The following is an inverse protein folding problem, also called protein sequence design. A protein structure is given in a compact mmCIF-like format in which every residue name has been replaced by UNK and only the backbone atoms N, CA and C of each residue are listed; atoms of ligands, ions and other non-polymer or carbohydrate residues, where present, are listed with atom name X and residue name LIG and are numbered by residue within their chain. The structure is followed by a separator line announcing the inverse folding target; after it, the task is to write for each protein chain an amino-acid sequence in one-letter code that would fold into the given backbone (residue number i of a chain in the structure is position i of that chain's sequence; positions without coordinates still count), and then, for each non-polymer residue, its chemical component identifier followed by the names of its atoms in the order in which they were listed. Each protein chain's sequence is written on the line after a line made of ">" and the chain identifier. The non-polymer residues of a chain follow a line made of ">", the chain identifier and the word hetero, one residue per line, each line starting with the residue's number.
data_IF_829529132574
#
_entry.id   IF_829529132574
#
_cell.length_a   1.000
_cell.length_b   1.000
_cell.length_c   1.000
_cell.angle_alpha   90.00
_cell.angle_beta   90.00
_cell.angle_gamma   90.00
#
_symmetry.space_group_name_H-M   'P 1'
#
loop_
_entity.id
_entity.type
_entity.pdbx_description
1 polymer ?
#
# COMPACT_ATOMS: atom_id res chain seq x y z
N UNK A 1 6.22 54.80 -68.97
CA UNK A 1 5.43 55.65 -68.02
C UNK A 1 5.54 54.53 -67.18
N UNK A 2 5.95 54.72 -65.90
CA UNK A 2 6.53 53.17 -65.52
C UNK A 2 5.41 53.00 -63.96
N UNK A 3 5.12 51.45 -63.90
CA UNK A 3 4.28 50.90 -63.12
C UNK A 3 4.92 50.74 -61.76
N UNK A 4 4.45 51.48 -60.69
CA UNK A 4 4.84 51.09 -59.54
C UNK A 4 3.86 50.10 -58.57
N UNK A 5 4.18 48.86 -58.79
CA UNK A 5 3.84 48.15 -57.81
C UNK A 5 3.48 48.25 -55.80
N UNK A 6 2.47 48.51 -55.36
CA UNK A 6 2.89 48.60 -53.92
C UNK A 6 2.75 47.46 -53.17
N UNK A 7 3.95 46.42 -52.41
CA UNK A 7 3.58 45.40 -52.10
C UNK A 7 3.22 45.94 -50.64
N UNK A 8 2.54 45.58 -50.09
CA UNK A 8 1.69 45.34 -48.21
C UNK A 8 2.31 44.44 -47.73
N UNK A 9 3.41 44.68 -47.16
CA UNK A 9 3.77 43.17 -46.13
C UNK A 9 2.68 43.17 -44.63
N UNK A 10 2.14 42.53 -44.65
CA UNK A 10 1.46 42.58 -43.45
C UNK A 10 2.28 41.28 -42.63
N UNK A 11 2.80 41.99 -41.56
CA UNK A 11 3.43 41.54 -40.44
C UNK A 11 2.33 40.48 -39.22
N UNK A 12 2.65 39.13 -39.45
CA UNK A 12 1.94 38.62 -38.62
C UNK A 12 2.91 38.33 -37.36
N UNK A 13 2.27 39.48 -36.59
CA UNK A 13 3.06 39.12 -34.87
C UNK A 13 2.12 38.02 -34.10
N UNK A 14 2.58 36.53 -34.49
CA UNK A 14 2.67 35.74 -33.43
C UNK A 14 2.86 36.14 -32.28
N UNK A 15 1.60 35.94 -31.03
CA UNK A 15 1.92 35.64 -29.64
C UNK A 15 2.88 34.44 -29.42
N UNK A 16 4.18 34.98 -28.88
CA UNK A 16 5.13 33.77 -28.20
C UNK A 16 4.20 33.41 -26.64
N UNK A 17 4.11 32.63 -26.85
CA UNK A 17 3.42 31.74 -25.38
C UNK A 17 4.70 31.71 -24.77
N UNK A 18 4.64 32.28 -23.66
CA UNK A 18 4.91 32.93 -22.26
C UNK A 18 5.10 30.74 -21.52
N UNK A 19 5.86 29.91 -21.81
CA UNK A 19 5.65 29.17 -20.88
C UNK A 19 6.22 29.23 -19.54
N UNK A 20 4.70 29.36 -18.39
CA UNK A 20 5.17 29.39 -17.40
C UNK A 20 6.36 28.30 -17.08
N UNK A 21 7.56 28.86 -16.27
CA UNK A 21 8.69 27.45 -16.03
C UNK A 21 7.96 27.53 -14.36
N UNK A 22 7.37 26.59 -14.56
CA UNK A 22 7.17 26.04 -12.53
C UNK A 22 8.22 26.22 -11.86
N UNK A 23 7.68 27.25 -11.05
CA UNK A 23 8.87 27.54 -9.86
C UNK A 23 9.43 26.30 -9.31
N UNK A 24 10.92 26.17 -9.00
CA UNK A 24 11.30 24.81 -9.06
C UNK A 24 11.89 24.81 -7.75
N UNK A 25 11.62 23.69 -6.77
CA UNK A 25 12.09 24.17 -5.42
C UNK A 25 13.10 23.23 -5.05
N UNK A 26 14.44 23.06 -4.45
CA UNK A 26 15.26 22.35 -4.24
C UNK A 26 14.86 21.11 -2.48
N UNK A 27 14.77 20.19 -2.84
CA UNK A 27 14.60 18.88 -1.64
C UNK A 27 15.98 18.47 -1.27
N UNK A 28 16.48 19.60 -0.78
CA UNK A 28 17.67 18.97 0.33
C UNK A 28 17.28 18.79 1.76
N UNK A 29 17.19 17.31 1.44
CA UNK A 29 17.01 16.26 2.89
C UNK A 29 15.09 15.44 3.12
N UNK A 30 14.65 15.76 1.82
CA UNK A 30 13.62 15.29 1.36
C UNK A 30 13.52 13.95 1.53
N UNK A 31 12.79 13.06 1.17
CA UNK A 31 12.73 11.41 1.17
C UNK A 31 12.22 11.37 -0.32
N UNK A 32 13.02 10.38 -1.38
CA UNK A 32 12.86 10.59 -2.43
C UNK A 32 12.91 9.01 -2.90
N UNK A 33 12.26 7.99 -2.63
CA UNK A 33 12.15 6.57 -3.15
C UNK A 33 12.09 7.18 -4.86
N UNK A 34 13.00 6.34 -5.91
CA UNK A 34 13.46 6.19 -6.93
C UNK A 34 12.43 4.27 -6.93
N UNK A 35 11.29 4.94 -7.38
CA UNK A 35 11.08 3.00 -7.97
C UNK A 35 11.82 2.17 -8.72
N UNK A 36 12.88 2.88 -9.50
CA UNK A 36 13.73 2.08 -10.47
C UNK A 36 15.24 1.61 -9.56
N UNK A 37 15.18 2.39 -8.41
CA UNK A 37 16.53 2.40 -8.21
C UNK A 37 17.73 2.51 -8.62
N UNK A 38 17.83 3.20 -9.65
CA UNK A 38 18.82 3.92 -10.47
C UNK A 38 19.57 4.87 -9.33
N UNK A 39 20.65 4.66 -9.14
CA UNK A 39 21.28 5.98 -8.43
C UNK A 39 22.02 6.82 -9.38
N UNK A 40 21.41 8.35 -8.58
CA UNK A 40 21.59 9.62 -9.16
C UNK A 40 20.34 9.97 -9.61
N UNK A 41 19.66 9.70 -9.80
CA UNK A 41 18.46 10.04 -10.35
C UNK A 41 17.05 10.58 -9.57
N UNK A 42 17.51 11.11 -8.47
CA UNK A 42 16.74 11.21 -7.18
C UNK A 42 16.74 13.22 -7.69
N UNK A 43 15.19 13.92 -8.47
CA UNK A 43 15.78 15.38 -8.58
C UNK A 43 15.97 16.11 -7.29
N UNK A 44 17.08 17.11 -7.92
CA UNK A 44 18.23 17.68 -6.81
C UNK A 44 16.46 19.16 -6.48
N UNK A 45 15.84 19.12 -7.59
CA UNK A 45 14.89 20.36 -7.07
C UNK A 45 13.35 19.36 -7.88
N UNK A 46 12.53 19.72 -6.96
CA UNK A 46 10.73 19.41 -7.22
C UNK A 46 10.06 20.42 -8.23
N UNK A 47 9.24 20.47 -8.66
CA UNK A 47 7.96 21.55 -9.05
C UNK A 47 7.38 22.06 -7.37
N UNK A 48 6.85 23.23 -7.92
CA UNK A 48 6.05 23.77 -7.18
C UNK A 48 5.15 23.27 -6.44
N UNK A 49 5.23 23.24 -5.02
CA UNK A 49 3.32 22.63 -4.46
C UNK A 49 2.46 23.04 -4.48
N UNK A 50 2.21 24.31 -5.52
CA UNK A 50 1.22 24.86 -6.41
C UNK A 50 0.60 24.19 -7.39
N UNK A 51 1.93 23.32 -7.77
CA UNK A 51 1.92 22.62 -9.24
C UNK A 51 0.10 21.62 -9.05
N UNK A 52 -0.31 21.60 -10.07
CA UNK A 52 -1.69 20.20 -10.14
C UNK A 52 -1.22 19.82 -10.75
N UNK A 53 -1.44 18.03 -10.14
CA UNK A 53 -1.59 17.36 -11.30
C UNK A 53 -2.92 17.14 -12.36
N UNK A 54 -2.64 16.27 -13.51
CA UNK A 54 -3.75 15.87 -14.43
C UNK A 54 -4.88 15.10 -14.29
N UNK A 55 -6.54 15.16 -14.65
CA UNK A 55 -7.64 14.57 -14.44
C UNK A 55 -7.19 12.97 -14.19
N UNK A 56 -6.67 12.77 -15.53
CA UNK A 56 -5.95 11.27 -15.49
C UNK A 56 -5.26 10.65 -14.33
N UNK A 57 -4.10 11.26 -13.56
CA UNK A 57 -3.28 10.97 -12.19
C UNK A 57 -4.17 10.85 -11.28
N UNK A 58 -5.29 11.84 -10.68
CA UNK A 58 -6.02 12.37 -9.70
C UNK A 58 -7.11 10.87 -9.79
N UNK A 59 -7.75 10.73 -11.00
CA UNK A 59 -8.97 9.57 -11.17
C UNK A 59 -8.05 7.73 -10.72
N UNK A 60 -6.22 7.92 -11.18
CA UNK A 60 -6.11 6.90 -10.89
C UNK A 60 -5.98 6.53 -9.20
N UNK A 61 -5.33 7.60 -8.31
CA UNK A 61 -5.40 7.51 -7.05
C UNK A 61 -6.42 7.23 -6.60
N UNK A 62 -7.75 8.10 -7.27
CA UNK A 62 -9.27 7.80 -6.64
C UNK A 62 -9.56 6.25 -6.28
N UNK A 63 -9.48 5.94 -7.69
CA UNK A 63 -9.50 4.22 -8.06
C UNK A 63 -8.62 3.44 -6.81
N UNK A 64 -7.44 3.82 -6.93
CA UNK A 64 -6.35 3.04 -5.79
C UNK A 64 -6.66 3.39 -4.38
N UNK A 65 -7.62 4.50 -3.70
CA UNK A 65 -8.09 4.36 -2.35
C UNK A 65 -9.44 3.92 -2.14
N UNK A 66 -10.23 3.93 -3.24
CA UNK A 66 -11.84 3.77 -2.77
C UNK A 66 -11.94 2.11 -2.72
N UNK A 67 -10.65 1.30 -3.32
CA UNK A 67 -11.17 -0.25 -2.72
C UNK A 67 -10.76 -0.48 -1.45
N UNK A 68 -9.72 0.53 -0.94
CA UNK A 68 -9.33 -0.18 0.39
C UNK A 68 -9.80 0.97 1.29
N UNK A 69 -10.76 2.14 1.38
CA UNK A 69 -11.61 2.68 2.12
C UNK A 69 -10.27 3.63 2.56
N UNK A 70 -9.90 3.79 2.11
CA UNK A 70 -8.49 4.93 2.40
C UNK A 70 -8.94 6.34 2.13
N UNK A 71 -9.20 7.72 2.59
CA UNK A 71 -9.09 8.74 2.55
C UNK A 71 -8.00 9.10 2.31
N UNK A 72 -7.59 10.35 1.48
CA UNK A 72 -6.54 10.82 0.53
C UNK A 72 -6.24 11.99 1.87
N UNK A 73 -4.93 11.70 2.23
CA UNK A 73 -4.01 12.69 3.07
C UNK A 73 -2.69 13.30 2.31
N UNK A 74 -2.40 12.91 1.17
CA UNK A 74 -1.74 13.68 0.23
C UNK A 74 -1.90 14.06 -1.10
N UNK A 75 -1.51 15.24 -1.21
CA UNK A 75 -1.44 16.18 -2.59
C UNK A 75 -0.67 15.16 -3.87
N UNK A 76 -1.43 15.03 -5.03
CA UNK A 76 -0.33 14.38 -6.25
C UNK A 76 0.39 15.60 -7.29
N UNK A 77 1.15 15.95 -7.74
CA UNK A 77 1.66 17.06 -8.32
C UNK A 77 2.48 16.19 -9.61
N UNK A 78 2.44 16.81 -10.52
CA UNK A 78 2.92 16.41 -11.94
C UNK A 78 4.39 17.34 -12.00
N UNK A 79 5.41 16.30 -12.45
CA UNK A 79 6.88 17.10 -12.27
C UNK A 79 7.56 16.82 -13.74
N UNK A 80 7.49 17.28 -14.28
CA UNK A 80 8.16 16.63 -15.76
C UNK A 80 9.84 17.23 -15.68
N UNK A 81 10.47 15.46 -16.60
CA UNK A 81 12.03 15.68 -16.81
C UNK A 81 12.67 15.68 -15.19
N UNK A 82 12.08 14.52 -14.30
CA UNK A 82 11.88 13.65 -13.21
C UNK A 82 12.22 12.06 -13.60
N UNK A 83 11.67 11.70 -14.57
CA UNK A 83 12.18 10.45 -14.88
C UNK A 83 11.43 9.53 -14.13
N UNK A 84 10.62 9.80 -13.28
CA UNK A 84 10.40 8.59 -11.79
C UNK A 84 8.93 9.43 -11.17
N UNK A 85 8.45 8.46 -10.62
CA UNK A 85 7.49 8.39 -9.44
C UNK A 85 7.68 8.40 -8.10
N UNK A 86 7.50 9.61 -6.69
CA UNK A 86 8.04 8.93 -5.85
C UNK A 86 7.03 9.94 -4.57
N UNK A 87 6.93 9.50 -3.19
CA UNK A 87 6.35 9.91 -2.18
C UNK A 87 7.29 10.89 -1.86
N UNK A 88 7.26 11.68 -1.15
CA UNK A 88 7.96 12.94 -0.49
C UNK A 88 6.89 13.96 0.66
N UNK A 89 7.43 14.67 1.64
CA UNK A 89 6.85 16.06 2.17
C UNK A 89 7.67 16.86 2.26
N UNK A 90 6.78 17.70 1.86
CA UNK A 90 7.66 19.32 1.70
C UNK A 90 6.41 19.75 2.80
N UNK A 91 7.02 20.82 3.74
CA UNK A 91 6.81 21.71 4.47
C UNK A 91 5.54 21.03 5.39
N UNK A 92 5.78 19.56 5.85
CA UNK A 92 4.64 19.30 6.80
C UNK A 92 3.78 18.47 5.69
N UNK A 93 3.22 18.87 4.61
CA UNK A 93 2.33 18.35 3.67
C UNK A 93 3.08 16.93 2.91
N UNK A 94 2.18 16.20 3.10
CA UNK A 94 2.68 14.93 1.65
C UNK A 94 2.40 15.42 0.39
N UNK A 95 2.95 14.50 -0.15
CA UNK A 95 2.81 14.59 -1.78
C UNK A 95 3.39 13.42 -2.34
N UNK A 96 2.58 13.13 -3.73
CA UNK A 96 3.46 12.24 -4.48
C UNK A 96 3.63 12.76 -5.74
N UNK A 97 4.75 12.92 -6.27
CA UNK A 97 5.39 13.98 -7.44
C UNK A 97 5.70 12.76 -8.30
N UNK A 98 5.08 12.64 -9.99
CA UNK A 98 5.33 12.06 -10.98
C UNK A 98 6.00 12.40 -12.09
N UNK A 99 6.37 12.14 -12.97
CA UNK A 99 6.79 12.72 -14.71
C UNK A 99 5.35 11.64 -15.20
N UNK A 100 4.77 12.54 -16.10
CA UNK A 100 3.70 11.64 -16.99
C UNK A 100 4.18 11.14 -18.15
N UNK A 101 5.14 11.58 -18.65
CA UNK A 101 6.11 11.14 -19.67
C UNK A 101 6.66 10.19 -19.13
N UNK A 102 7.27 9.69 -18.10
CA UNK A 102 7.78 8.06 -17.46
C UNK A 102 6.35 7.58 -17.37
N UNK A 103 5.38 8.12 -16.96
CA UNK A 103 4.39 6.77 -16.41
C UNK A 103 3.97 6.17 -18.28
N UNK A 104 3.63 7.56 -18.88
CA UNK A 104 2.97 6.61 -20.06
C UNK A 104 4.54 5.87 -21.08
N UNK A 105 5.50 6.29 -20.96
CA UNK A 105 6.45 5.18 -21.29
C UNK A 105 6.88 3.69 -20.74
N UNK A 106 6.31 3.82 -19.38
CA UNK A 106 6.04 2.20 -19.06
C UNK A 106 4.50 1.77 -19.41
N UNK A 107 3.73 2.50 -19.44
CA UNK A 107 2.42 1.92 -20.12
C UNK A 107 2.46 1.14 -21.78
N UNK A 108 3.65 2.21 -21.72
CA UNK A 108 3.54 1.50 -23.53
C UNK A 108 4.57 0.35 -23.69
N UNK A 109 5.60 0.27 -23.02
CA UNK A 109 6.34 -0.54 -22.73
C UNK A 109 5.93 -1.88 -22.78
N UNK A 110 5.02 -1.93 -21.33
CA UNK A 110 4.29 -3.02 -20.53
C UNK A 110 2.67 -3.60 -21.20
N UNK A 111 2.34 -2.31 -22.11
CA UNK A 111 1.37 -2.79 -23.14
C UNK A 111 0.24 -2.66 -22.03
N UNK A 112 0.38 -1.99 -20.72
CA UNK A 112 -0.89 -1.97 -19.98
C UNK A 112 -1.02 -0.76 -18.54
N UNK A 113 -2.10 -0.66 -18.26
CA UNK A 113 -1.90 0.52 -17.61
C UNK A 113 -1.56 0.11 -15.90
N UNK A 114 -1.76 -0.88 -15.43
CA UNK A 114 -1.43 -1.64 -14.38
C UNK A 114 -0.06 -1.70 -13.96
N UNK A 115 1.26 -1.08 -14.60
CA UNK A 115 2.14 -1.05 -14.60
C UNK A 115 2.24 0.64 -13.44
N UNK A 116 1.61 1.74 -14.40
CA UNK A 116 1.72 2.75 -13.77
C UNK A 116 0.37 2.96 -12.06
N UNK A 117 -0.69 1.99 -12.47
CA UNK A 117 -1.62 2.06 -10.77
C UNK A 117 -0.32 1.63 -9.97
N UNK A 118 0.69 -0.02 -10.56
CA UNK A 118 0.95 -0.30 -9.81
C UNK A 118 2.32 0.29 -9.23
N UNK A 119 3.08 1.32 -9.47
CA UNK A 119 4.15 2.57 -9.36
C UNK A 119 3.70 3.43 -7.99
N UNK A 120 1.79 3.88 -8.93
CA UNK A 120 1.28 4.95 -7.39
C UNK A 120 0.99 4.12 -6.70
N UNK A 121 0.64 3.00 -6.22
CA UNK A 121 -0.09 2.36 -5.54
C UNK A 121 1.29 2.14 -4.82
N UNK A 122 2.32 1.88 -4.87
CA UNK A 122 3.67 1.80 -4.07
C UNK A 122 3.97 2.72 -3.33
N UNK A 123 3.83 4.27 -3.74
CA UNK A 123 4.21 5.50 -3.62
C UNK A 123 3.42 6.25 -2.39
N UNK A 124 1.77 5.47 -2.86
CA UNK A 124 0.67 5.96 -1.93
C UNK A 124 1.41 4.39 -0.64
N UNK A 125 1.91 3.61 -0.92
CA UNK A 125 2.12 2.98 0.47
C UNK A 125 3.17 3.69 1.26
N UNK A 126 4.07 4.31 1.01
CA UNK A 126 4.89 4.83 1.56
C UNK A 126 4.40 5.57 2.45
N UNK A 127 3.49 6.50 2.07
CA UNK A 127 2.79 7.48 2.85
C UNK A 127 1.61 6.89 3.77
N UNK A 128 1.37 5.37 3.63
CA UNK A 128 0.60 4.79 4.18
C UNK A 128 1.10 4.17 5.21
N UNK A 129 2.15 3.50 4.91
CA UNK A 129 2.68 2.47 6.02
C UNK A 129 4.33 3.62 6.80
N UNK A 130 3.65 4.44 6.91
CA UNK A 130 4.65 5.85 7.82
C UNK A 130 5.84 5.79 7.37
N UNK A 131 6.12 5.36 6.21
CA UNK A 131 8.13 5.41 5.76
C UNK A 131 8.52 6.58 5.01
N UNK A 132 7.22 7.91 5.14
CA UNK A 132 7.95 9.18 4.48
C UNK A 132 7.75 10.21 6.27
N UNK A 133 7.78 9.70 7.71
CA UNK A 133 7.75 9.92 8.42
C UNK A 133 9.19 10.35 9.38
N UNK A 134 10.21 8.95 8.75
CA UNK A 134 11.55 9.33 9.79
C UNK A 134 12.53 9.84 8.49
N UNK A 135 12.20 10.35 7.19
CA UNK A 135 12.95 10.76 6.44
C UNK A 135 14.26 9.69 6.01
N UNK A 136 14.52 8.63 6.41
CA UNK A 136 15.31 7.58 6.04
C UNK A 136 14.31 6.32 4.92
N UNK A 137 13.29 6.63 4.11
CA UNK A 137 13.08 5.50 3.44
C UNK A 137 13.73 4.72 2.41
N UNK A 138 14.68 5.21 2.04
CA UNK A 138 15.44 3.87 1.27
C UNK A 138 15.94 2.71 1.68
N UNK A 139 15.51 2.01 2.18
CA UNK A 139 15.51 0.88 3.22
C UNK A 139 14.89 -0.14 2.74
N UNK A 140 15.86 -1.75 2.35
CA UNK A 140 15.20 -2.43 1.45
C UNK A 140 14.10 -2.66 1.79
N UNK A 141 13.70 -3.14 3.45
CA UNK A 141 12.25 -3.67 4.05
C UNK A 141 11.42 -2.64 3.53
N UNK A 142 11.57 -1.22 3.68
CA UNK A 142 10.42 -0.21 3.76
C UNK A 142 9.96 -0.36 1.90
N UNK A 143 10.94 -0.77 1.05
CA UNK A 143 10.97 -1.15 -0.45
C UNK A 143 9.56 -2.17 -0.35
N UNK A 144 10.07 -3.28 -0.21
CA UNK A 144 9.09 -4.71 -0.09
C UNK A 144 7.94 -4.37 0.80
N UNK A 145 8.08 -3.90 1.79
CA UNK A 145 6.39 -3.06 2.56
C UNK A 145 5.72 -2.64 1.21
N UNK A 146 5.92 -1.79 0.66
CA UNK A 146 5.53 -1.03 -0.40
C UNK A 146 4.76 -1.78 -1.11
N UNK A 147 5.88 -2.77 -2.20
CA UNK A 147 5.93 -3.48 -2.87
C UNK A 147 4.56 -4.32 -2.63
N UNK A 148 4.46 -4.59 -1.29
CA UNK A 148 3.32 -6.00 -0.92
C UNK A 148 1.87 -5.08 -0.95
N UNK A 149 1.77 -4.05 -0.41
CA UNK A 149 0.92 -3.06 -0.25
C UNK A 149 0.18 -2.73 -1.98
N UNK A 150 1.02 -2.72 -2.90
CA UNK A 150 1.01 -2.14 -4.29
C UNK A 150 0.02 -3.99 -4.90
N UNK A 151 0.86 -4.80 -4.10
CA UNK A 151 0.01 -5.72 -4.51
C UNK A 151 -1.28 -6.35 -4.70
N UNK A 152 -1.18 -5.88 -2.96
CA UNK A 152 -2.75 -6.47 -2.09
C UNK A 152 -3.76 -5.09 -2.96
N UNK A 153 -3.22 -4.08 -3.31
CA UNK A 153 -4.31 -2.70 -3.98
C UNK A 153 -4.61 -3.19 -5.43
N UNK A 154 -3.83 -3.92 -6.06
CA UNK A 154 -4.10 -4.32 -7.17
C UNK A 154 -4.92 -5.22 -7.37
N UNK A 155 -5.14 -6.64 -6.50
CA UNK A 155 -5.80 -7.38 -6.31
C UNK A 155 -7.38 -6.66 -6.26
N UNK A 156 -7.19 -5.95 -5.16
CA UNK A 156 -9.04 -5.32 -4.95
C UNK A 156 -9.36 -4.13 -5.84
N UNK A 157 -7.93 -3.39 -6.86
CA UNK A 157 -8.95 -2.92 -8.37
C UNK A 157 -9.15 -4.10 -9.46
N UNK A 158 -9.06 -5.34 -9.34
CA UNK A 158 -9.36 -6.55 -10.22
C UNK A 158 -8.20 -6.97 -10.97
N UNK A 159 -6.79 -6.62 -10.70
CA UNK A 159 -5.66 -7.27 -11.47
C UNK A 159 -5.13 -8.87 -11.26
N UNK A 160 -5.10 -9.43 -12.28
CA UNK A 160 -4.19 -10.76 -12.38
C UNK A 160 -3.27 -10.60 -11.55
N UNK A 161 -3.09 -11.69 -10.55
CA UNK A 161 -1.40 -11.93 -10.55
C UNK A 161 -0.12 -11.19 -11.49
N UNK A 162 -0.48 -11.61 -12.70
CA UNK A 162 0.47 -11.40 -13.94
C UNK A 162 0.35 -10.11 -14.13
N UNK A 163 -0.35 -9.49 -13.87
CA UNK A 163 -0.85 -7.97 -14.53
C UNK A 163 0.08 -7.30 -13.44
N UNK A 164 -0.23 -7.65 -11.87
CA UNK A 164 0.15 -7.02 -10.77
C UNK A 164 1.80 -6.95 -10.95
N UNK A 165 2.73 -8.07 -11.87
CA UNK A 165 3.88 -8.38 -11.23
C UNK A 165 4.70 -7.42 -12.83
N UNK A 166 3.91 -6.68 -13.65
CA UNK A 166 4.50 -6.39 -14.56
C UNK A 166 5.29 -5.49 -14.39
N UNK A 167 5.10 -3.81 -13.75
CA UNK A 167 6.02 -2.93 -13.27
C UNK A 167 6.86 -3.47 -12.86
N UNK A 168 7.30 -4.11 -11.86
CA UNK A 168 8.53 -4.67 -11.12
C UNK A 168 9.05 -5.76 -12.27
N UNK A 169 8.62 -6.56 -13.36
CA UNK A 169 9.36 -7.64 -14.41
C UNK A 169 10.03 -6.46 -15.19
N UNK A 170 9.39 -5.33 -15.60
CA UNK A 170 10.05 -3.90 -16.44
C UNK A 170 11.35 -2.85 -16.02
N UNK A 171 11.33 -2.49 -14.73
CA UNK A 171 11.94 -1.73 -14.51
C UNK A 171 12.93 -2.33 -12.81
N UNK A 172 12.71 -3.84 -12.27
CA UNK A 172 13.35 -3.93 -11.21
C UNK A 172 14.79 -4.33 -11.93
N UNK A 173 15.87 -3.76 -11.43
CA UNK A 173 17.42 -4.05 -11.38
C UNK A 173 17.07 -5.79 -10.75
N UNK A 174 18.14 -7.02 -11.06
CA UNK A 174 18.62 -8.09 -10.95
C UNK A 174 19.41 -7.70 -9.97
N UNK A 175 20.11 -7.10 -9.27
CA UNK A 175 20.89 -6.64 -8.57
C UNK A 175 20.35 -5.79 -7.10
N UNK A 176 20.29 -6.10 -5.70
CA UNK A 176 20.41 -5.09 -4.44
C UNK A 176 21.49 -4.25 -4.57
N UNK A 177 20.63 -2.95 -4.35
CA UNK A 177 21.09 -2.03 -3.78
C UNK A 177 21.47 -1.71 -2.50
N UNK A 178 21.82 -0.58 -1.68
CA UNK A 178 21.43 -0.18 -0.79
C UNK A 178 20.36 0.34 0.00
N UNK A 179 19.78 0.81 -1.40
CA UNK A 179 18.82 1.91 -1.05
C UNK A 179 17.42 0.55 -1.60
N UNK A 180 17.73 0.29 -2.67
CA UNK A 180 16.43 -1.11 -3.09
C UNK A 180 16.83 -2.35 -3.23
N UNK A 181 15.96 -3.47 -2.66
CA UNK A 181 15.72 -4.89 -3.11
C UNK A 181 15.92 -5.03 -4.32
N UNK A 182 16.60 -6.66 -4.59
CA UNK A 182 17.24 -7.19 -6.06
C UNK A 182 15.33 -7.61 -6.32
N UNK A 183 15.31 -7.63 -7.70
CA UNK A 183 13.53 -7.80 -8.68
C UNK A 183 12.92 -8.83 -7.87
N UNK A 184 13.77 -10.31 -7.67
CA UNK A 184 13.42 -11.74 -7.39
C UNK A 184 12.40 -11.19 -6.26
N UNK A 185 13.35 -10.50 -4.86
CA UNK A 185 12.82 -9.93 -3.59
C UNK A 185 11.36 -9.48 -3.61
N UNK A 186 11.51 -7.95 -4.43
CA UNK A 186 10.26 -7.48 -4.64
C UNK A 186 9.25 -7.80 -5.78
N UNK A 187 9.40 -8.85 -6.55
CA UNK A 187 8.51 -9.69 -7.27
C UNK A 187 7.60 -10.55 -6.32
N UNK A 188 8.33 -10.87 -5.03
CA UNK A 188 7.73 -11.95 -4.31
C UNK A 188 7.00 -11.10 -3.15
N UNK A 189 7.39 -9.45 -3.12
CA UNK A 189 6.79 -9.05 -2.04
C UNK A 189 5.29 -8.61 -3.23
N UNK A 190 5.33 -8.15 -4.52
CA UNK A 190 3.79 -7.94 -4.53
C UNK A 190 2.77 -9.27 -4.79
N UNK A 191 3.33 -10.14 -5.52
CA UNK A 191 2.69 -11.46 -5.21
C UNK A 191 2.72 -12.24 -3.87
N UNK A 192 3.03 -11.82 -3.06
CA UNK A 192 2.73 -12.09 -1.29
C UNK A 192 1.38 -10.57 -0.98
N UNK A 193 1.31 -9.62 -0.92
CA UNK A 193 0.16 -8.97 -1.37
C UNK A 193 -1.02 -9.17 -2.14
N UNK A 194 -0.74 -9.56 -3.20
CA UNK A 194 -1.57 -9.91 -4.24
C UNK A 194 -2.27 -11.41 -3.51
N UNK A 195 -1.62 -12.22 -3.21
CA UNK A 195 -2.13 -13.76 -2.75
C UNK A 195 -3.00 -13.83 -0.75
N UNK A 196 -2.37 -12.18 -0.39
CA UNK A 196 -2.89 -12.05 1.50
C UNK A 196 -4.27 -11.38 0.83
N UNK A 197 -4.45 -10.13 -0.34
CA UNK A 197 -5.75 -10.45 -0.85
C UNK A 197 -6.83 -11.05 -1.54
N UNK A 198 -6.15 -12.22 -2.48
CA UNK A 198 -7.52 -13.68 -2.81
C UNK A 198 -7.71 -13.82 -1.57
N UNK A 199 -6.78 -14.58 -0.81
CA UNK A 199 -7.01 -15.17 0.59
C UNK A 199 -8.34 -14.52 1.50
N UNK A 200 -8.40 -13.05 1.70
CA UNK A 200 -9.08 -12.05 2.34
C UNK A 200 -10.41 -12.08 1.73
N UNK A 201 -10.60 -11.96 0.38
CA UNK A 201 -11.37 -11.54 -0.58
C UNK A 201 -11.35 -12.24 -1.87
N UNK A 202 -11.89 -13.55 -1.80
CA UNK A 202 -11.85 -14.51 -2.76
C UNK A 202 -13.20 -14.29 -3.39
N UNK A 203 -13.06 -13.89 -4.95
CA UNK A 203 -14.05 -13.65 -5.62
C UNK A 203 -15.07 -15.13 -5.64
N UNK A 204 -16.35 -15.22 -5.30
CA UNK A 204 -17.08 -16.48 -5.12
C UNK A 204 -16.89 -17.17 -5.09
N UNK A 205 -16.68 -17.94 -3.50
CA UNK A 205 -17.28 -19.09 -2.75
C UNK A 205 -18.32 -20.07 -4.02
N UNK A 206 -18.37 -20.28 -5.11
CA UNK A 206 -18.47 -21.89 -5.68
C UNK A 206 -17.77 -22.77 -6.55
N UNK A 207 -17.18 -23.53 -5.61
CA UNK A 207 -16.61 -24.94 -5.75
C UNK A 207 -14.79 -24.52 -5.60
N UNK A 208 -14.51 -24.73 -4.26
CA UNK A 208 -12.96 -25.54 -4.00
C UNK A 208 -13.32 -26.07 -2.51
N UNK A 209 -13.46 -27.73 -2.63
CA UNK A 209 -13.35 -28.38 -1.51
C UNK A 209 -11.93 -28.53 -1.07
N UNK A 210 -11.63 -28.43 0.13
CA UNK A 210 -10.36 -28.64 0.61
C UNK A 210 -9.42 -30.09 0.29
N UNK A 211 -8.30 -29.18 -0.74
CA UNK A 211 -7.32 -30.97 -1.17
C UNK A 211 -6.47 -30.76 0.32
N UNK A 212 -6.68 -32.16 0.57
CA UNK A 212 -6.74 -33.14 1.34
C UNK A 212 -5.38 -33.44 2.16
N UNK A 213 -4.68 -33.15 2.84
CA UNK A 213 -3.40 -33.08 3.39
C UNK A 213 -2.63 -34.55 3.21
N UNK A 214 -1.54 -34.47 2.65
CA UNK A 214 -0.87 -36.00 2.10
C UNK A 214 0.51 -35.67 3.11
N UNK A 215 0.61 -35.96 4.35
CA UNK A 215 1.71 -36.14 5.03
C UNK A 215 2.41 -36.97 5.00
N UNK A 216 3.89 -37.32 4.40
CA UNK A 216 4.74 -38.29 4.84
C UNK A 216 4.50 -38.74 5.77
N UNK A 217 4.72 -40.58 6.29
CA UNK A 217 4.47 -41.00 7.28
C UNK A 217 6.28 -40.97 8.18
N UNK A 218 6.67 -41.32 9.39
CA UNK A 218 7.44 -41.59 10.02
C UNK A 218 8.13 -42.94 9.90
N UNK A 219 9.50 -42.99 9.40
CA UNK A 219 10.51 -44.39 9.44
C UNK A 219 11.07 -44.73 10.92
N UNK A 220 10.67 -45.52 11.29
CA UNK A 220 11.03 -46.71 13.00
C UNK A 220 12.11 -47.07 12.62
N UNK A 221 13.24 -46.59 13.62
CA UNK A 221 13.90 -47.83 14.51
C UNK A 221 14.64 -47.11 15.73
N UNK A 222 15.28 -48.33 16.50
CA UNK A 222 15.05 -47.92 18.07
C UNK A 222 16.65 -48.20 18.77
N UNK A 223 16.46 -47.20 19.82
CA UNK A 223 17.51 -47.92 20.80
C UNK A 223 17.14 -47.26 21.97
N UNK A 224 17.70 -48.37 23.35
CA UNK A 224 17.16 -48.69 24.60
C UNK A 224 17.99 -47.70 25.59
N UNK A 225 17.30 -47.81 26.82
CA UNK A 225 17.95 -47.91 28.19
C UNK A 225 18.43 -46.14 29.21
N UNK A 226 17.93 -46.43 30.23
CA UNK A 226 17.90 -45.23 31.32
C UNK A 226 19.37 -45.56 32.22
N UNK A 227 19.73 -44.74 33.26
CA UNK A 227 18.66 -44.07 34.30
C UNK A 227 19.78 -42.98 34.40
N UNK A 228 18.81 -41.46 35.09
CA UNK A 228 19.03 -40.78 35.97
C UNK A 228 20.14 -40.01 36.66
N UNK A 229 19.98 -39.13 36.74
CA UNK A 229 20.05 -37.72 37.86
C UNK A 229 21.76 -36.99 37.87
N UNK A 230 21.98 -36.17 38.05
CA UNK A 230 22.19 -35.20 39.18
C UNK A 230 22.35 -34.04 38.18
N UNK A 231 21.44 -33.02 39.60
CA UNK A 231 20.89 -31.81 39.53
C UNK A 231 22.24 -30.57 39.39
N UNK A 232 22.04 -30.06 38.62
CA UNK A 232 22.98 -28.57 38.68
C UNK A 232 22.26 -27.32 38.15
N UNK A 233 21.72 -25.82 38.78
CA UNK A 233 20.90 -24.78 38.09
C UNK A 233 21.10 -24.17 36.88
N UNK A 234 20.42 -23.73 35.97
CA UNK A 234 20.90 -23.11 34.69
C UNK A 234 20.29 -21.45 35.45
N UNK A 235 21.74 -21.00 35.20
CA UNK A 235 21.53 -19.74 34.77
C UNK A 235 21.14 -19.16 33.68
N UNK A 236 20.24 -18.30 33.68
CA UNK A 236 19.09 -17.72 32.64
C UNK A 236 20.19 -17.25 31.63
N UNK A 237 19.80 -17.82 30.14
CA UNK A 237 19.70 -17.39 29.43
C UNK A 237 18.50 -17.49 28.42
N UNK A 238 18.48 -15.91 27.94
CA UNK A 238 17.21 -15.44 27.42
C UNK A 238 16.83 -16.31 26.08
N UNK A 239 15.58 -16.68 26.34
CA UNK A 239 14.64 -17.30 25.48
C UNK A 239 14.89 -17.08 23.92
N UNK A 240 15.17 -17.41 23.23
CA UNK A 240 15.26 -17.30 21.63
C UNK A 240 13.99 -17.44 21.27
N UNK A 241 13.48 -16.62 20.40
CA UNK A 241 11.98 -15.88 20.45
C UNK A 241 11.57 -17.73 19.70
N UNK A 242 9.93 -18.01 20.46
CA UNK A 242 9.56 -19.34 20.02
C UNK A 242 9.55 -18.71 18.19
N UNK A 243 8.92 -20.04 17.49
CA UNK A 243 8.62 -19.86 16.28
C UNK A 243 7.39 -19.82 16.80
N UNK A 244 6.83 -18.74 15.89
CA UNK A 244 5.07 -18.17 15.93
C UNK A 244 4.22 -19.22 15.03
N UNK A 245 3.82 -19.85 15.42
CA UNK A 245 3.16 -20.82 15.31
C UNK A 245 1.28 -20.42 14.67
N UNK A 246 2.09 -20.29 13.08
CA UNK A 246 0.55 -20.13 12.16
C UNK A 246 -0.61 -20.71 12.50
N UNK A 247 -1.88 -20.23 12.16
CA UNK A 247 -3.07 -21.07 12.41
C UNK A 247 -3.73 -20.44 13.07
N UNK A 248 -4.54 -21.44 13.73
CA UNK A 248 -5.60 -21.23 15.40
C UNK A 248 -4.76 -21.52 16.09
N UNK A 249 -4.38 -20.57 17.26
CA UNK A 249 -3.29 -20.77 18.43
C UNK A 249 -4.24 -20.87 19.19
N UNK A 250 -5.30 -21.12 19.59
CA UNK A 250 -6.10 -20.96 21.09
C UNK A 250 -7.64 -20.78 20.39
N UNK A 251 -8.36 -21.62 21.16
CA UNK A 251 -9.64 -21.75 21.27
C UNK A 251 -10.62 -22.35 19.90
N UNK A 252 -11.60 -21.93 19.40
CA UNK A 252 -12.43 -22.76 18.25
C UNK A 252 -12.29 -21.70 17.47
N UNK A 253 -11.43 -21.97 16.23
CA UNK A 253 -11.38 -21.03 14.49
C UNK A 253 -12.33 -21.36 13.61
N UNK A 254 -12.90 -22.40 13.64
CA UNK A 254 -13.66 -22.81 13.25
C UNK A 254 -15.33 -22.08 13.59
N UNK A 255 -16.02 -22.51 14.56
CA UNK A 255 -17.51 -22.42 15.11
C UNK A 255 -17.45 -21.61 16.58
N UNK A 256 -16.82 -20.63 16.58
CA UNK A 256 -16.55 -20.57 18.19
C UNK A 256 -15.57 -19.03 18.18
N UNK A 257 -14.92 -19.09 19.37
CA UNK A 257 -14.17 -17.80 19.95
C UNK A 257 -13.10 -18.40 19.88
N UNK A 258 -11.76 -17.52 18.92
CA UNK A 258 -10.76 -18.25 18.74
C UNK A 258 -9.52 -17.30 18.54
N UNK A 259 -8.49 -17.57 18.34
CA UNK A 259 -7.04 -16.75 18.23
C UNK A 259 -6.27 -17.27 16.87
N UNK A 260 -6.56 -16.71 15.93
CA UNK A 260 -6.06 -17.11 14.58
C UNK A 260 -4.57 -16.43 14.15
N UNK A 261 -3.32 -16.69 14.00
CA UNK A 261 -2.04 -15.91 13.74
C UNK A 261 -2.14 -16.34 12.22
N UNK A 262 -1.63 -15.67 11.40
CA UNK A 262 -1.26 -15.71 10.07
C UNK A 262 -0.16 -15.67 9.86
N UNK A 263 0.14 -16.06 8.38
CA UNK A 263 2.13 -16.14 8.34
C UNK A 263 2.45 -14.89 7.91
N UNK A 264 1.85 -13.78 8.12
CA UNK A 264 2.26 -12.53 7.99
C UNK A 264 2.82 -12.19 9.86
N UNK A 265 2.25 -12.82 10.43
CA UNK A 265 1.97 -12.45 12.13
C UNK A 265 0.89 -11.47 12.69
N UNK A 266 0.50 -10.92 11.71
CA UNK A 266 -1.11 -10.54 12.31
C UNK A 266 -1.62 -11.38 12.70
N UNK A 267 -2.17 -11.16 13.76
CA UNK A 267 -3.51 -12.11 14.17
C UNK A 267 -5.13 -11.79 14.21
N UNK A 268 -6.41 -12.40 14.75
CA UNK A 268 -7.32 -12.13 14.78
C UNK A 268 -7.85 -12.86 15.81
N UNK A 269 -8.34 -11.88 16.93
CA UNK A 269 -8.91 -12.83 18.72
C UNK A 269 -10.42 -12.01 18.40
N UNK A 270 -11.01 -13.22 18.13
CA UNK A 270 -12.54 -13.06 17.95
C UNK A 270 -13.62 -14.00 17.92
N UNK A 271 -14.76 -13.54 17.25
CA UNK A 271 -15.86 -15.09 16.46
C UNK A 271 -15.23 -15.51 15.48
N UNK A 272 -15.82 -16.83 15.25
CA UNK A 272 -15.67 -17.64 14.05
C UNK A 272 -17.07 -18.24 13.20
N UNK A 273 -17.32 -18.50 12.70
CA UNK A 273 -18.26 -19.20 11.81
C UNK A 273 -17.86 -19.53 10.74
N UNK A 274 -18.15 -20.93 10.70
CA UNK A 274 -17.71 -21.53 9.51
C UNK A 274 -15.97 -20.97 8.62
N UNK A 275 -15.25 -21.52 9.71
CA UNK A 275 -13.89 -20.92 9.78
C UNK A 275 -13.85 -19.33 9.39
N UNK A 276 -14.81 -18.23 9.16
CA UNK A 276 -14.57 -17.51 8.81
C UNK A 276 -14.76 -16.36 9.64
N UNK A 277 -13.85 -15.11 10.03
CA UNK A 277 -14.08 -13.83 11.12
C UNK A 277 -15.32 -13.30 10.74
N UNK A 278 -16.06 -13.83 12.01
CA UNK A 278 -17.74 -13.23 12.28
C UNK A 278 -18.58 -12.30 13.50
N UNK A 279 -18.81 -12.08 14.00
CA UNK A 279 -19.52 -11.06 14.73
C UNK A 279 -18.44 -10.64 15.25
N UNK A 280 -18.44 -10.10 16.89
CA UNK A 280 -16.90 -9.24 16.96
C UNK A 280 -15.55 -9.62 17.39
N UNK A 281 -14.97 -8.97 17.23
CA UNK A 281 -13.23 -9.27 17.24
C UNK A 281 -12.45 -8.05 16.89
N UNK A 282 -11.26 -8.79 17.03
CA UNK A 282 -9.90 -7.84 17.02
C UNK A 282 -8.57 -8.11 16.11
N UNK A 283 -8.64 -7.48 15.13
CA UNK A 283 -7.51 -7.50 14.26
C UNK A 283 -6.41 -6.88 14.89
N UNK A 284 -4.97 -7.46 14.65
CA UNK A 284 -3.82 -6.87 15.30
C UNK A 284 -2.98 -7.03 13.99
N UNK A 285 -2.29 -6.06 14.20
CA UNK A 285 -0.68 -5.87 12.99
C UNK A 285 0.56 -6.84 13.66
N UNK A 286 1.62 -7.30 12.73
CA UNK A 286 2.24 -8.05 13.16
C UNK A 286 3.35 -7.65 14.24
N UNK A 287 3.31 -6.50 14.66
CA UNK A 287 4.57 -5.90 15.59
C UNK A 287 3.32 -5.66 17.11
N UNK A 288 2.05 -6.51 16.97
CA UNK A 288 1.17 -6.31 18.10
C UNK A 288 0.11 -5.41 18.55
N UNK A 289 0.57 -4.51 17.31
CA UNK A 289 -0.52 -3.15 17.69
C UNK A 289 -2.43 -3.54 16.93
N UNK A 290 -3.24 -3.19 17.70
CA UNK A 290 -4.65 -3.11 17.20
C UNK A 290 -4.65 -2.67 15.66
N UNK A 291 -5.03 -3.37 14.94
CA UNK A 291 -5.44 -2.61 13.41
C UNK A 291 -6.80 -2.54 13.17
N UNK A 292 -7.63 -3.44 13.88
CA UNK A 292 -9.41 -2.95 13.85
C UNK A 292 -9.84 -3.23 15.08
N UNK A 293 -11.25 -2.98 15.46
CA UNK A 293 -11.62 -3.28 16.59
C UNK A 293 -13.58 -3.30 16.01
N UNK A 294 -14.34 -4.06 15.79
CA UNK A 294 -15.59 -3.91 15.85
C UNK A 294 -16.35 -5.62 14.69
N UNK A 295 -17.22 -5.27 13.88
CA UNK A 295 -18.00 -6.20 13.93
C UNK A 295 -17.54 -6.73 12.13
N UNK A 296 -17.60 -8.35 12.77
CA UNK A 296 -17.34 -9.02 11.04
C UNK A 296 -18.42 -9.61 10.17
N UNK A 297 -18.34 -10.07 9.37
CA UNK A 297 -19.21 -10.87 8.76
C UNK A 297 -18.37 -11.20 7.62
N UNK A 298 -18.29 -12.65 7.35
CA UNK A 298 -17.50 -13.38 6.37
C UNK A 298 -16.30 -13.10 5.87
N UNK A 299 -15.49 -12.88 6.75
CA UNK A 299 -13.95 -12.17 7.08
C UNK A 299 -14.10 -10.73 6.73
N UNK A 300 -15.22 -10.46 6.44
CA UNK A 300 -14.73 -8.56 5.92
C UNK A 300 -15.58 -7.93 7.10
N UNK A 301 -14.96 -6.92 7.16
CA UNK A 301 -15.28 -5.55 8.33
C UNK A 301 -16.48 -5.17 8.09
N UNK A 302 -17.58 -5.60 9.01
CA UNK A 302 -18.73 -4.75 8.38
C UNK A 302 -19.38 -3.80 10.19
N UNK A 303 -20.80 -3.21 10.20
CA UNK A 303 -21.39 -2.65 10.88
C UNK A 303 -20.41 -1.83 11.40
N UNK A 304 -20.47 -1.55 12.64
CA UNK A 304 -19.93 -0.67 13.84
C UNK A 304 -18.51 -1.07 14.19
N UNK A 305 -17.49 -0.22 13.83
CA UNK A 305 -15.90 -0.48 14.37
C UNK A 305 -15.02 0.42 14.51
N UNK A 306 -13.85 0.44 14.74
CA UNK A 306 -12.94 1.30 14.88
C UNK A 306 -11.40 0.87 13.75
N UNK A 307 -11.07 1.31 13.25
CA UNK A 307 -9.56 1.20 12.43
C UNK A 307 -8.54 1.75 12.55
N UNK A 308 -7.39 1.27 13.18
CA UNK A 308 -6.02 2.02 13.44
C UNK A 308 -5.59 1.86 12.00
N UNK A 309 -4.94 2.82 11.38
CA UNK A 309 -4.19 3.25 10.22
C UNK A 309 -2.48 3.10 11.10
N UNK A 310 -1.58 2.25 9.85
CA UNK A 310 -0.45 2.62 10.54
C UNK A 310 0.29 3.56 10.14
N UNK A 311 -0.10 4.70 9.73
CA UNK A 311 0.78 5.97 9.68
C UNK A 311 -0.29 6.74 10.77
N UNK A 312 -0.97 6.55 11.90
CA UNK A 312 -1.82 7.37 13.10
C UNK A 312 -3.13 8.17 12.96
N UNK A 313 -3.54 7.86 11.77
CA UNK A 313 -4.89 7.86 11.04
C UNK A 313 -5.68 6.54 12.00
N UNK A 314 -6.83 7.38 12.05
CA UNK A 314 -8.13 6.68 12.75
C UNK A 314 -9.42 6.68 12.22
N UNK A 315 -10.23 5.48 11.60
CA UNK A 315 -11.69 5.79 11.45
C UNK A 315 -12.36 5.35 12.44
N UNK A 316 -13.42 5.75 12.90
CA UNK A 316 -14.44 5.00 13.65
C UNK A 316 -16.03 5.37 12.77
N UNK A 317 -16.70 4.55 12.60
CA UNK A 317 -17.73 4.48 12.30
C UNK A 317 -18.48 3.02 11.73
N UNK A 318 -19.16 3.51 10.68
CA UNK A 318 -20.04 2.49 9.73
C UNK A 318 -18.98 1.83 8.97
N UNK A 319 -18.67 0.22 8.79
CA UNK A 319 -17.98 -0.51 7.57
C UNK A 319 -19.27 -1.44 6.56
N UNK A 320 -18.67 -1.55 5.53
CA UNK A 320 -19.20 -2.55 4.64
C UNK A 320 -18.80 -3.11 3.52
N UNK A 321 -18.59 -4.48 3.97
CA UNK A 321 -17.24 -4.81 3.16
C UNK A 321 -15.67 -4.23 3.41
N UNK A 322 -15.29 -4.16 4.41
CA UNK A 322 -13.96 -3.83 4.37
C UNK A 322 -13.75 -2.15 4.43
N UNK A 323 -15.08 -1.84 3.70
CA UNK A 323 -14.74 0.15 3.73
C UNK A 323 -15.61 0.63 5.18
N UNK A 324 -15.51 1.89 4.84
CA UNK A 324 -16.08 2.79 5.38
C UNK A 324 -17.78 3.36 4.95
N UNK A 325 -18.73 2.93 4.98
CA UNK A 325 -19.72 3.38 4.39
C UNK A 325 -21.18 3.09 5.64
N UNK A 326 -21.63 4.65 5.73
CA UNK A 326 -22.26 5.22 6.75
C UNK A 326 -21.79 6.34 7.19
N UNK A 327 -22.52 6.47 8.63
CA UNK A 327 -22.14 7.48 9.47
C UNK A 327 -20.47 6.99 10.18
N UNK A 328 -19.47 8.34 10.03
CA UNK A 328 -18.47 7.90 11.40
C UNK A 328 -17.26 9.47 11.13
N UNK A 329 -16.17 8.99 11.95
CA UNK A 329 -15.11 10.19 12.03
C UNK A 329 -14.26 9.33 11.77
N UNK A 330 -13.31 10.33 10.87
CA UNK A 330 -12.11 10.03 10.98
C UNK A 330 -11.11 11.50 11.19
N UNK A 331 -9.91 10.23 11.83
CA UNK A 331 -9.11 11.53 12.40
C UNK A 331 -7.88 11.02 11.83
N UNK A 332 -6.91 12.72 11.47
CA UNK A 332 -5.75 12.60 10.82
C UNK A 332 -4.85 12.38 12.30
N UNK A 333 -3.64 11.76 11.59
CA UNK A 333 -2.60 11.95 12.82
C UNK A 333 -1.57 13.25 13.08
N UNK A 334 -2.23 14.08 12.33
CA UNK A 334 -1.69 15.52 12.27
C UNK A 334 -2.85 16.28 13.32
N UNK A 335 -4.48 15.50 13.75
CA UNK A 335 -4.98 16.26 14.77
C UNK A 335 -6.37 16.51 14.20
N UNK A 336 -6.32 16.85 12.63
CA UNK A 336 -7.90 16.89 11.81
C UNK A 336 -8.97 15.90 12.07
N UNK A 337 -10.00 15.99 12.18
CA UNK A 337 -11.06 15.51 11.97
C UNK A 337 -12.29 15.85 10.65
N UNK A 338 -12.50 14.85 10.35
CA UNK A 338 -13.37 14.38 9.16
C UNK A 338 -15.14 13.93 10.12
N UNK A 339 -15.98 14.55 10.38
CA UNK A 339 -17.03 13.58 10.47
C UNK A 339 -18.15 13.93 9.97
N UNK A 340 -19.21 12.68 9.35
CA UNK A 340 -20.34 12.92 8.52
C UNK A 340 -20.76 11.41 8.27
N UNK A 341 -21.41 11.25 6.66
CA UNK A 341 -21.38 10.12 5.95
C UNK A 341 -19.89 9.76 5.21
N UNK A 342 -20.16 8.72 5.05
CA UNK A 342 -18.79 8.14 4.05
C UNK A 342 -19.90 7.35 2.90
N UNK A 343 -19.01 7.27 1.88
CA UNK A 343 -19.89 6.51 1.19
C UNK A 343 -18.47 5.64 0.10
N UNK A 344 -18.61 4.15 0.09
CA UNK A 344 -17.08 3.92 -0.57
C UNK A 344 -16.02 4.41 -0.10
N UNK A 345 -15.63 4.84 1.44
CA UNK A 345 -14.24 5.03 2.07
C UNK A 345 -13.87 6.62 2.22
N UNK A 346 -14.89 7.38 1.21
CA UNK A 346 -14.66 8.52 0.70
C UNK A 346 -16.01 9.58 1.55
N UNK A 347 -15.72 10.85 2.02
CA UNK A 347 -16.70 11.65 3.05
C UNK A 347 -18.11 12.08 1.98
N UNK A 348 -18.88 12.47 2.03
CA UNK A 348 -19.65 12.96 0.99
C UNK A 348 -19.55 14.49 1.57
N UNK A 349 -20.26 14.84 0.62
CA UNK A 349 -20.43 16.61 0.54
C UNK A 349 -21.07 17.31 1.41
N UNK A 350 -21.67 16.76 2.70
CA UNK A 350 -22.10 16.80 3.84
C UNK A 350 -21.39 16.76 5.17
N UNK A 351 -20.13 16.44 4.87
CA UNK A 351 -19.09 15.89 5.88
C UNK A 351 -18.47 17.12 6.47
N UNK A 352 -18.85 17.69 7.77
CA UNK A 352 -17.45 18.59 8.62
C UNK A 352 -16.15 18.30 8.92
N UNK A 353 -15.40 19.39 8.54
CA UNK A 353 -13.54 19.29 8.84
C UNK A 353 -13.99 19.89 10.18
N UNK A 354 -12.99 20.01 11.12
CA UNK A 354 -12.85 20.34 12.16
C UNK A 354 -11.06 20.00 12.54
N UNK A 355 -10.70 21.24 13.13
CA UNK A 355 -9.03 21.33 13.50
C UNK A 355 -8.82 20.87 15.17
#
# INVERSE_FOLDING_TARGET
>A
MSVKAITLLSALLLPALAHTVSAQIPVKGAFICNYTGKSGTNPDVVCSPTTTSNAHAQKVVDRILKPIGLMRNFKIIECTNTENCFATVMKGQRFIVYDAAFMQSIEEETETDWSAISIMAHEIGHHLQGHTIDGTGGQPQKELEADKFSGFVLHQMGASLDESLVAVRALGDEHATSTHPAKPARLESVRKGWLEAESMYPKNRSAAKPALASAPRPVTSPVASAPASTVVSPRSVAAAPAKATVGCVSGDCEDGKGTFVYPTRERYVGEFEESDKHGVGTEYYADGKVKYKGNFRDNLRADYGVYYYRNGDRFEGWFQKNIPNGKGSYYFADGDRVTGTFKNGQPTADCVLAH
#
